data_IF_682549440531
#
_entry.id   IF_682549440531
#
_cell.length_a   1.000
_cell.length_b   1.000
_cell.length_c   1.000
_cell.angle_alpha   90.00
_cell.angle_beta   90.00
_cell.angle_gamma   90.00
#
_symmetry.space_group_name_H-M   'P 1'
#
loop_
_entity.id
_entity.type
_entity.pdbx_description
1 polymer ?
#
# COMPACT_ATOMS: atom_id res chain seq x y z
N UNK A 1 -10.43 -50.96 7.69
CA UNK A 1 -9.66 -50.39 6.98
C UNK A 1 -9.79 -48.79 7.68
N UNK A 2 -8.79 -48.78 8.05
CA UNK A 2 -8.34 -47.29 8.80
C UNK A 2 -7.94 -46.50 8.07
N UNK A 3 -8.67 -45.26 7.37
CA UNK A 3 -8.67 -44.16 6.53
C UNK A 3 -7.19 -43.89 7.24
N UNK A 4 -6.26 -43.33 6.96
CA UNK A 4 -5.59 -42.56 7.59
C UNK A 4 -6.20 -41.10 7.04
N UNK A 5 -6.06 -40.22 8.00
CA UNK A 5 -6.92 -39.00 7.48
C UNK A 5 -5.60 -38.18 6.74
N UNK A 6 -5.94 -37.31 5.78
CA UNK A 6 -4.92 -35.98 5.19
C UNK A 6 -4.31 -35.55 6.09
N UNK A 7 -4.68 -34.88 7.41
CA UNK A 7 -4.37 -34.21 8.91
C UNK A 7 -3.06 -34.93 8.96
N UNK A 8 -2.86 -36.43 9.27
CA UNK A 8 -1.31 -37.11 9.70
C UNK A 8 -0.10 -36.69 8.73
N UNK A 9 -0.27 -36.07 7.56
CA UNK A 9 0.64 -35.64 6.20
C UNK A 9 0.96 -34.53 6.70
N UNK A 10 -0.06 -33.83 6.71
CA UNK A 10 0.20 -32.07 7.00
C UNK A 10 0.57 -32.06 8.29
N UNK A 11 0.40 -32.42 9.42
CA UNK A 11 1.23 -32.57 10.65
C UNK A 11 2.94 -32.55 10.54
N UNK A 12 3.08 -33.88 10.15
CA UNK A 12 4.85 -34.30 9.67
C UNK A 12 4.80 -33.11 8.89
N UNK A 13 4.22 -32.41 7.69
CA UNK A 13 4.91 -31.17 6.96
C UNK A 13 5.05 -29.76 7.48
N UNK A 14 4.45 -29.77 8.29
CA UNK A 14 3.73 -28.85 9.71
C UNK A 14 5.02 -29.16 11.12
N UNK A 15 5.31 -29.82 10.79
CA UNK A 15 6.21 -30.12 12.34
C UNK A 15 7.77 -29.70 11.97
N UNK A 16 7.68 -29.51 10.41
CA UNK A 16 9.40 -29.43 10.23
C UNK A 16 9.40 -27.29 9.93
N UNK A 17 8.49 -26.80 10.30
CA UNK A 17 8.49 -25.74 10.35
C UNK A 17 7.36 -24.87 11.31
N UNK A 18 7.84 -25.17 12.46
CA UNK A 18 6.51 -24.55 13.12
C UNK A 18 6.46 -22.74 13.25
N UNK A 19 5.38 -22.06 13.52
CA UNK A 19 5.42 -20.69 13.01
C UNK A 19 3.90 -20.34 12.91
N UNK A 20 3.80 -19.07 12.84
CA UNK A 20 1.66 -18.66 12.80
C UNK A 20 1.26 -19.05 11.63
N UNK A 21 2.33 -19.33 10.00
CA UNK A 21 1.90 -19.25 9.21
C UNK A 21 1.33 -20.57 9.17
N UNK A 22 1.71 -22.03 9.86
CA UNK A 22 2.01 -23.41 9.82
C UNK A 22 -0.19 -23.56 10.30
N UNK A 23 0.06 -22.82 12.01
CA UNK A 23 -0.93 -22.72 12.24
C UNK A 23 -2.35 -21.85 10.98
N UNK A 24 -2.09 -20.97 10.38
CA UNK A 24 -3.15 -20.41 9.25
C UNK A 24 -3.62 -21.84 8.49
N UNK A 25 -2.31 -22.28 7.82
CA UNK A 25 -2.69 -23.77 6.65
C UNK A 25 -3.90 -24.26 7.81
N UNK A 26 -3.41 -24.89 8.78
CA UNK A 26 -4.11 -25.82 9.31
C UNK A 26 -5.45 -25.44 9.84
N UNK A 27 -5.89 -24.56 10.14
CA UNK A 27 -7.10 -23.67 10.33
C UNK A 27 -7.96 -23.32 8.95
N UNK A 28 -7.29 -23.07 7.85
CA UNK A 28 -7.67 -22.88 6.70
C UNK A 28 -8.23 -24.81 6.18
N UNK A 29 -7.02 -25.41 6.63
CA UNK A 29 -7.70 -27.39 6.16
C UNK A 29 -8.89 -27.49 7.15
N UNK A 30 -9.12 -26.71 8.43
CA UNK A 30 -10.18 -27.53 9.21
C UNK A 30 -11.77 -26.57 8.42
N UNK A 31 -11.24 -25.19 7.96
CA UNK A 31 -12.39 -24.60 7.31
C UNK A 31 -13.22 -25.20 6.20
N UNK A 32 -12.14 -25.93 5.97
CA UNK A 32 -12.00 -26.67 4.38
C UNK A 32 -13.42 -28.05 4.45
N UNK A 33 -12.56 -28.40 5.26
CA UNK A 33 -13.22 -29.87 5.54
C UNK A 33 -14.77 -29.77 6.55
N UNK A 34 -14.91 -29.13 7.51
CA UNK A 34 -15.85 -29.12 8.54
C UNK A 34 -17.10 -27.80 7.85
N UNK A 35 -16.23 -26.83 7.26
CA UNK A 35 -17.57 -25.61 7.44
C UNK A 35 -17.85 -25.59 5.06
N UNK A 36 -16.98 -26.37 4.71
CA UNK A 36 -17.28 -26.21 3.38
C UNK A 36 -17.77 -27.59 2.91
N UNK A 37 -17.26 -28.33 3.51
CA UNK A 37 -17.68 -29.59 3.45
C UNK A 37 -16.62 -29.81 1.99
N UNK A 38 -15.61 -29.69 1.84
CA UNK A 38 -14.69 -29.80 0.58
C UNK A 38 -13.85 -31.57 1.23
N UNK A 39 -13.91 -32.28 -0.42
CA UNK A 39 -13.37 -33.25 -0.42
C UNK A 39 -11.22 -33.46 -0.76
N UNK A 40 -10.80 -33.53 -0.13
CA UNK A 40 -9.42 -32.97 -0.69
C UNK A 40 -8.86 -33.70 -2.20
N UNK A 41 -9.36 -34.85 -2.76
CA UNK A 41 -9.52 -35.44 -4.12
C UNK A 41 -10.50 -35.08 -4.93
N UNK A 42 -11.34 -33.59 -4.38
CA UNK A 42 -12.42 -32.85 -5.68
C UNK A 42 -11.63 -32.94 -6.42
N UNK A 43 -11.85 -33.32 -7.83
CA UNK A 43 -11.45 -32.51 -9.25
C UNK A 43 -12.28 -31.63 -9.53
N UNK A 44 -12.16 -30.45 -10.10
CA UNK A 44 -13.43 -29.73 -10.60
C UNK A 44 -12.62 -28.09 -10.90
N UNK A 45 -12.56 -27.85 -12.30
CA UNK A 45 -11.93 -26.57 -12.50
C UNK A 45 -12.77 -24.91 -12.42
N UNK A 46 -11.76 -24.25 -11.59
CA UNK A 46 -12.01 -23.13 -11.17
C UNK A 46 -13.24 -22.34 -11.66
N UNK A 47 -14.29 -21.69 -11.01
CA UNK A 47 -15.57 -21.30 -11.75
C UNK A 47 -14.80 -19.88 -12.15
N UNK A 48 -14.73 -19.17 -13.66
CA UNK A 48 -14.26 -18.61 -14.50
C UNK A 48 -15.52 -17.40 -14.84
N UNK A 49 -15.48 -16.02 -14.47
CA UNK A 49 -16.76 -15.08 -14.23
C UNK A 49 -16.59 -14.87 -16.62
N UNK A 50 -17.93 -14.63 -16.64
CA UNK A 50 -17.84 -14.04 -18.22
C UNK A 50 -17.04 -12.67 -18.20
N UNK A 51 -16.59 -12.64 -19.21
CA UNK A 51 -15.55 -11.08 -19.23
C UNK A 51 -16.16 -9.87 -19.26
N UNK A 52 -17.64 -9.97 -19.75
CA UNK A 52 -18.59 -8.86 -19.04
C UNK A 52 -18.66 -8.50 -17.95
N UNK A 53 -18.53 -9.80 -16.57
CA UNK A 53 -18.84 -9.53 -15.73
C UNK A 53 -17.57 -9.22 -14.95
N UNK A 54 -16.37 -9.73 -15.12
CA UNK A 54 -15.06 -9.39 -15.05
C UNK A 54 -14.73 -7.64 -15.04
N UNK A 55 -15.39 -7.45 -16.34
CA UNK A 55 -14.98 -6.01 -16.63
C UNK A 55 -15.98 -5.00 -15.68
N UNK A 56 -16.71 -5.27 -15.48
CA UNK A 56 -17.60 -4.71 -14.81
C UNK A 56 -17.12 -4.36 -13.45
N UNK A 57 -16.36 -6.04 -12.87
CA UNK A 57 -16.07 -5.65 -11.10
C UNK A 57 -14.54 -4.93 -11.22
N UNK A 58 -13.95 -4.65 -12.60
CA UNK A 58 -13.04 -3.97 -13.08
C UNK A 58 -12.91 -2.26 -12.51
N UNK A 59 -14.73 -1.99 -12.93
CA UNK A 59 -14.94 -0.58 -13.45
C UNK A 59 -15.18 -0.29 -12.20
N UNK A 60 -15.94 -1.67 -11.30
CA UNK A 60 -16.60 -1.22 -9.87
C UNK A 60 -15.25 -0.80 -8.76
N UNK A 61 -13.76 -1.64 -9.43
CA UNK A 61 -13.14 -1.52 -8.30
C UNK A 61 -12.25 -0.39 -9.27
N UNK A 62 -12.39 0.17 -9.86
CA UNK A 62 -11.30 1.52 -10.80
C UNK A 62 -10.52 1.85 -10.14
N UNK A 63 -11.09 2.92 -8.35
CA UNK A 63 -9.70 3.11 -8.58
C UNK A 63 -8.48 2.28 -8.10
N UNK A 64 -9.08 1.00 -7.01
CA UNK A 64 -8.21 0.37 -6.81
C UNK A 64 -6.93 -0.57 -8.44
N UNK A 65 -7.85 -0.92 -9.09
CA UNK A 65 -7.38 -0.85 -10.49
C UNK A 65 -6.68 -0.48 -11.06
N UNK A 66 -6.93 0.56 -11.16
CA UNK A 66 -6.10 1.84 -11.71
C UNK A 66 -4.83 2.19 -11.24
N UNK A 67 -4.63 2.08 -9.60
CA UNK A 67 -3.70 2.32 -9.50
C UNK A 67 -2.68 1.02 -8.88
N UNK A 68 -2.97 0.30 -8.97
CA UNK A 68 -2.05 -1.76 -9.15
C UNK A 68 -1.70 -1.92 -10.04
N UNK A 69 -2.26 -1.18 -11.32
CA UNK A 69 -1.58 -1.47 -12.95
C UNK A 69 -0.34 -1.64 -13.12
N UNK A 70 0.57 0.00 -12.61
CA UNK A 70 1.89 -0.20 -12.92
C UNK A 70 2.54 -0.60 -11.60
N UNK A 71 2.04 -1.31 -9.91
CA UNK A 71 2.58 -1.82 -9.25
C UNK A 71 2.72 -3.04 -9.49
N UNK A 72 1.95 -3.86 -10.05
CA UNK A 72 1.66 -5.66 -10.44
C UNK A 72 2.74 -5.40 -11.66
N UNK A 73 2.80 -4.82 -12.25
CA UNK A 73 3.58 -5.00 -13.78
C UNK A 73 5.22 -4.56 -13.27
N UNK A 74 5.54 -3.50 -11.99
CA UNK A 74 6.73 -3.24 -11.66
C UNK A 74 7.07 -4.35 -10.04
N UNK A 75 5.97 -4.91 -9.87
CA UNK A 75 6.38 -6.31 -8.87
C UNK A 75 7.31 -7.59 -9.97
N UNK A 76 6.36 -7.66 -11.14
CA UNK A 76 6.21 -8.82 -11.93
C UNK A 76 7.86 -8.40 -12.23
N UNK A 77 8.29 -7.39 -12.85
CA UNK A 77 9.81 -7.31 -13.35
C UNK A 77 11.03 -7.37 -12.36
N UNK A 78 10.40 -7.24 -10.90
CA UNK A 78 11.47 -7.36 -9.98
C UNK A 78 11.39 -8.91 -9.41
N UNK A 79 10.56 -9.55 -9.20
CA UNK A 79 10.51 -11.18 -9.36
C UNK A 79 11.08 -11.45 -10.23
N UNK A 80 12.47 -12.20 -10.14
CA UNK A 80 13.21 -13.05 -11.32
C UNK A 80 11.66 -13.75 -12.47
N UNK A 81 11.19 -13.04 -13.23
CA UNK A 81 9.97 -13.44 -13.75
C UNK A 81 10.28 -15.12 -14.25
N UNK A 82 10.93 -15.66 -14.49
CA UNK A 82 11.32 -17.09 -15.05
C UNK A 82 10.44 -17.96 -14.20
N UNK A 83 9.38 -18.17 -14.58
CA UNK A 83 8.51 -19.23 -13.98
C UNK A 83 7.07 -18.41 -12.79
N UNK A 84 7.00 -17.10 -12.35
CA UNK A 84 6.16 -16.78 -11.72
C UNK A 84 5.06 -16.48 -13.00
N UNK A 85 3.84 -15.70 -12.13
CA UNK A 85 3.13 -14.54 -12.54
C UNK A 85 2.89 -13.78 -11.37
N UNK A 86 2.28 -12.44 -11.69
CA UNK A 86 1.39 -11.86 -10.29
C UNK A 86 -0.14 -11.54 -10.88
N UNK A 87 -1.00 -11.87 -9.86
CA UNK A 87 -2.19 -11.52 -9.76
C UNK A 87 -2.79 -10.32 -8.97
N UNK A 88 -3.85 -9.82 -9.53
CA UNK A 88 -4.88 -9.18 -8.67
C UNK A 88 -5.77 -9.30 -8.51
N UNK A 89 -6.32 -9.25 -7.14
CA UNK A 89 -7.88 -10.34 -6.85
C UNK A 89 -8.72 -8.76 -6.32
N UNK A 90 -10.16 -9.00 -6.87
CA UNK A 90 -10.84 -8.36 -5.49
C UNK A 90 -10.58 -8.77 -4.02
N UNK A 91 -11.89 -8.38 -3.10
CA UNK A 91 -11.77 -9.13 -1.40
C UNK A 91 -12.93 -10.31 -1.42
N UNK A 92 -13.03 -11.31 -2.93
CA UNK A 92 -14.27 -11.94 -3.06
C UNK A 92 -13.10 -13.38 -3.74
N UNK A 93 -12.09 -12.86 -3.82
CA UNK A 93 -10.84 -14.10 -4.50
C UNK A 93 -10.83 -14.01 -5.83
N UNK A 94 -11.92 -13.33 -6.54
CA UNK A 94 -12.14 -12.89 -7.85
C UNK A 94 -10.81 -12.33 -8.71
N UNK A 95 -10.11 -13.10 -9.34
CA UNK A 95 -8.74 -12.46 -10.34
C UNK A 95 -9.30 -11.35 -11.36
N UNK A 96 -8.58 -9.58 -11.36
CA UNK A 96 -9.08 -9.10 -11.67
C UNK A 96 -7.71 -8.87 -12.77
N UNK A 97 -6.79 -8.64 -12.53
CA UNK A 97 -5.61 -8.26 -13.48
C UNK A 97 -4.78 -9.76 -13.32
N UNK A 98 -4.04 -9.78 -14.35
CA UNK A 98 -2.71 -10.82 -14.33
C UNK A 98 -1.60 -10.54 -15.28
N UNK A 99 -0.49 -10.30 -14.64
CA UNK A 99 0.78 -10.14 -15.51
C UNK A 99 1.80 -11.82 -15.57
N UNK A 100 1.82 -11.97 -16.25
CA UNK A 100 2.88 -13.61 -16.75
C UNK A 100 3.90 -13.72 -18.34
N UNK A 101 4.28 -14.25 -18.39
CA UNK A 101 5.32 -14.18 -19.39
C UNK A 101 4.62 -14.84 -20.72
N UNK A 102 4.14 -14.40 -21.89
CA UNK A 102 3.78 -15.06 -22.69
C UNK A 102 3.35 -16.54 -22.63
N UNK A 103 4.70 -17.43 -22.85
CA UNK A 103 4.95 -19.20 -22.54
C UNK A 103 4.29 -19.47 -21.30
N UNK A 104 4.07 -18.65 -20.00
CA UNK A 104 3.63 -19.76 -19.08
C UNK A 104 2.36 -18.84 -19.09
N UNK A 105 1.50 -18.53 -20.09
CA UNK A 105 0.21 -18.26 -19.97
C UNK A 105 -0.88 -19.33 -20.22
N UNK A 106 -0.65 -20.29 -20.81
CA UNK A 106 -1.22 -21.43 -21.30
C UNK A 106 -1.36 -21.99 -19.92
N UNK A 107 -0.38 -22.64 -19.01
CA UNK A 107 0.02 -23.30 -17.81
C UNK A 107 -0.93 -22.60 -16.44
N UNK A 108 -0.90 -21.13 -16.69
CA UNK A 108 -1.99 -20.80 -16.13
C UNK A 108 -3.20 -20.97 -15.73
N UNK A 109 -3.37 -20.68 -16.69
CA UNK A 109 -4.79 -21.33 -17.60
C UNK A 109 -5.47 -22.67 -17.82
N UNK A 110 -4.71 -23.37 -17.67
CA UNK A 110 -5.15 -25.17 -17.26
C UNK A 110 -4.96 -25.17 -16.10
N UNK A 111 -4.28 -24.58 -14.91
CA UNK A 111 -4.33 -24.58 -13.50
C UNK A 111 -5.82 -23.28 -13.05
N UNK A 112 -6.48 -22.64 -13.69
CA UNK A 112 -7.47 -21.69 -13.65
C UNK A 112 -6.93 -20.73 -13.02
N UNK A 113 -6.10 -19.82 -13.19
CA UNK A 113 -5.15 -19.18 -12.70
C UNK A 113 -5.23 -18.02 -13.61
N UNK A 114 -6.51 -17.48 -14.13
CA UNK A 114 -6.89 -16.17 -14.76
C UNK A 114 -7.86 -14.91 -15.02
N UNK A 115 -7.66 -14.11 -15.28
CA UNK A 115 -9.03 -12.93 -14.97
C UNK A 115 -10.29 -13.57 -14.92
N UNK A 116 -11.23 -13.31 -14.16
CA UNK A 116 -12.07 -14.01 -13.86
C UNK A 116 -12.61 -15.19 -13.06
N UNK A 117 -11.34 -15.71 -13.09
CA UNK A 117 -11.18 -17.27 -12.33
C UNK A 117 -11.38 -16.57 -10.48
N UNK A 118 -12.21 -17.40 -9.96
CA UNK A 118 -12.76 -17.48 -8.31
C UNK A 118 -11.92 -18.02 -7.39
N UNK A 119 -11.53 -17.57 -6.89
CA UNK A 119 -10.04 -18.49 -5.70
C UNK A 119 -10.20 -17.51 -4.33
N UNK A 120 -11.34 -18.30 -3.99
CA UNK A 120 -11.97 -17.71 -2.49
C UNK A 120 -11.57 -19.36 -2.03
N UNK A 121 -11.58 -19.10 -0.45
CA UNK A 121 -11.33 -20.44 0.17
C UNK A 121 -12.44 -21.37 0.21
N UNK A 122 -13.31 -21.23 0.11
CA UNK A 122 -14.69 -21.82 0.52
C UNK A 122 -14.59 -22.74 -1.14
N UNK A 123 -14.50 -21.86 -1.89
CA UNK A 123 -14.19 -23.15 -3.62
C UNK A 123 -13.39 -23.67 -3.86
N UNK A 124 -11.92 -23.09 -3.94
CA UNK A 124 -10.52 -23.45 -4.11
C UNK A 124 -10.05 -24.38 -2.71
N UNK A 125 -10.54 -24.39 -1.61
CA UNK A 125 -9.80 -24.82 -0.43
C UNK A 125 -8.72 -23.92 0.09
N UNK A 126 -7.40 -24.59 0.35
CA UNK A 126 -6.41 -24.03 0.76
C UNK A 126 -5.90 -23.20 0.11
N UNK A 127 -5.79 -22.26 -0.49
CA UNK A 127 -4.73 -21.54 -1.37
C UNK A 127 -4.50 -20.16 -1.35
N UNK A 128 -3.46 -19.44 -2.28
CA UNK A 128 -2.74 -18.44 -1.67
C UNK A 128 -3.18 -16.96 -1.47
N UNK A 129 -4.53 -17.11 -2.61
CA UNK A 129 -5.71 -15.87 -2.39
C UNK A 129 -6.61 -16.15 -1.36
N UNK A 130 -7.35 -17.25 -1.32
CA UNK A 130 -8.32 -17.36 -0.41
C UNK A 130 -8.04 -17.14 1.03
N UNK A 131 -6.85 -17.78 0.91
CA UNK A 131 -6.74 -18.03 2.86
C UNK A 131 -6.06 -16.97 2.69
N UNK A 132 -5.39 -15.67 2.22
CA UNK A 132 -4.89 -14.54 2.42
C UNK A 132 -6.05 -13.74 2.80
N UNK A 133 -7.17 -14.08 2.37
CA UNK A 133 -8.38 -12.80 2.72
C UNK A 133 -9.02 -13.18 3.74
N UNK A 134 -9.14 -14.28 4.38
CA UNK A 134 -9.74 -14.62 5.55
C UNK A 134 -8.77 -14.75 6.65
N UNK A 135 -7.36 -15.03 6.59
CA UNK A 135 -6.39 -14.68 7.37
C UNK A 135 -6.04 -13.20 7.51
N UNK A 136 -6.34 -12.55 6.79
CA UNK A 136 -5.83 -11.15 6.92
C UNK A 136 -4.30 -11.01 6.75
N UNK A 137 -3.49 -11.33 6.23
CA UNK A 137 -1.95 -11.88 7.16
C UNK A 137 -1.43 -12.38 5.26
N UNK A 138 -0.04 -11.86 4.90
CA UNK A 138 0.79 -12.22 4.16
C UNK A 138 1.25 -14.03 4.25
N UNK A 139 0.80 -14.54 3.33
CA UNK A 139 0.91 -15.94 3.61
C UNK A 139 1.58 -16.74 2.10
N UNK A 140 2.03 -17.72 2.21
CA UNK A 140 2.74 -18.81 0.95
C UNK A 140 1.97 -20.03 1.52
N UNK A 141 1.32 -20.57 0.47
CA UNK A 141 0.94 -22.15 0.32
C UNK A 141 1.65 -22.96 -0.80
N UNK A 142 2.34 -23.34 -0.06
CA UNK A 142 3.88 -24.07 -1.00
C UNK A 142 3.18 -25.66 -1.54
N UNK A 143 2.59 -26.46 -2.24
CA UNK A 143 2.51 -27.53 -3.64
C UNK A 143 1.44 -28.07 -2.41
N UNK A 144 1.91 -29.10 -1.55
CA UNK A 144 1.19 -30.50 -1.09
C UNK A 144 0.07 -29.50 0.22
N UNK A 145 0.41 -28.02 0.42
CA UNK A 145 -0.04 -27.55 1.66
C UNK A 145 -1.63 -26.99 1.05
N UNK A 146 -1.88 -26.98 -0.40
CA UNK A 146 -3.15 -26.44 -1.17
C UNK A 146 -4.31 -27.51 -0.31
N UNK A 147 -5.20 -27.44 -0.14
CA UNK A 147 -6.37 -28.38 0.23
C UNK A 147 -6.95 -29.30 -0.69
N UNK A 148 -7.28 -28.49 -2.11
CA UNK A 148 -7.32 -29.79 -3.41
C UNK A 148 -5.78 -30.11 -4.05
N UNK A 149 -6.19 -31.57 -3.83
CA UNK A 149 -4.96 -32.19 -4.47
C UNK A 149 -4.64 -31.51 -5.90
N UNK A 150 -5.40 -31.10 -6.78
CA UNK A 150 -5.52 -30.76 -8.20
C UNK A 150 -4.19 -29.20 -7.92
N UNK A 151 -4.22 -28.69 -6.63
CA UNK A 151 -3.57 -27.53 -6.98
C UNK A 151 -2.36 -27.41 -6.18
N UNK A 152 -2.03 -28.82 -6.27
CA UNK A 152 -0.20 -29.66 -5.60
C UNK A 152 0.62 -28.92 -6.96
N UNK A 153 0.49 -28.86 -7.83
CA UNK A 153 1.91 -28.27 -8.37
C UNK A 153 1.63 -26.90 -8.47
N UNK A 154 1.25 -25.94 -7.90
CA UNK A 154 1.35 -24.72 -7.40
C UNK A 154 1.78 -24.16 -6.17
N UNK A 155 2.54 -22.88 -6.25
CA UNK A 155 3.22 -22.54 -5.07
C UNK A 155 2.61 -21.16 -5.25
N UNK A 156 2.19 -20.35 -3.86
CA UNK A 156 1.11 -19.18 -4.20
C UNK A 156 1.56 -18.44 -3.25
N UNK A 157 1.84 -17.29 -3.22
CA UNK A 157 2.65 -16.19 -2.24
C UNK A 157 1.48 -15.16 -2.36
N UNK A 158 0.89 -14.53 -1.37
CA UNK A 158 -0.18 -13.55 -1.41
C UNK A 158 0.37 -12.62 -0.28
N UNK A 159 -0.35 -11.46 -0.13
CA UNK A 159 -0.38 -10.74 0.34
C UNK A 159 -2.00 -9.66 0.76
N UNK A 160 -2.46 -9.43 1.75
CA UNK A 160 -4.05 -8.47 1.35
C UNK A 160 -3.29 -7.54 1.58
N UNK A 161 -4.57 -6.17 0.37
CA UNK A 161 -4.20 -4.83 0.53
C UNK A 161 -5.80 -4.47 1.30
N UNK A 162 -5.42 -3.72 2.38
CA UNK A 162 -6.09 -3.14 3.56
C UNK A 162 -6.73 -1.78 2.86
N UNK A 163 -8.16 -1.77 3.04
CA UNK A 163 -9.40 -0.36 3.24
C UNK A 163 -9.05 0.32 4.30
N UNK A 164 -9.21 1.87 4.43
CA UNK A 164 -8.91 2.64 5.25
C UNK A 164 -9.89 2.26 6.87
N UNK A 165 -10.84 1.28 6.86
CA UNK A 165 -11.42 0.74 7.68
C UNK A 165 -10.80 -0.64 8.18
N UNK A 166 -9.80 -1.39 7.83
CA UNK A 166 -9.14 -2.45 7.94
C UNK A 166 -9.62 -3.43 7.65
N UNK A 167 -10.65 -3.65 6.53
CA UNK A 167 -10.78 -5.01 5.82
C UNK A 167 -9.98 -4.87 4.37
N UNK A 168 -10.60 -5.68 4.64
CA UNK A 168 -9.55 -6.38 2.92
C UNK A 168 -9.95 -6.21 1.50
N UNK A 169 -9.40 -5.33 0.95
CA UNK A 169 -10.27 -5.10 -0.43
C UNK A 169 -9.92 -5.37 -1.66
N UNK A 170 -8.77 -6.13 -1.55
CA UNK A 170 -7.85 -6.86 -2.61
C UNK A 170 -6.70 -7.51 -2.28
N UNK A 171 -6.29 -8.57 -2.80
CA UNK A 171 -5.09 -9.37 -2.58
C UNK A 171 -3.78 -9.65 -3.67
N UNK A 172 -2.71 -9.03 -3.19
CA UNK A 172 -1.49 -9.39 -4.38
C UNK A 172 -0.94 -10.82 -4.13
N UNK A 173 -1.26 -11.42 -5.17
CA UNK A 173 -0.66 -12.52 -5.24
C UNK A 173 0.56 -13.06 -6.55
N UNK A 174 1.30 -13.75 -6.22
CA UNK A 174 2.70 -14.28 -6.77
C UNK A 174 2.18 -15.76 -7.00
N UNK A 175 1.88 -16.30 -8.43
CA UNK A 175 2.12 -17.53 -7.99
C UNK A 175 2.84 -17.94 -9.39
N UNK A 176 3.62 -19.81 -9.37
CA UNK A 176 3.97 -20.58 -9.95
C UNK A 176 3.52 -21.81 -10.18
N UNK A 177 3.62 -22.50 -11.28
CA UNK A 177 3.62 -23.80 -11.73
C UNK A 177 4.07 -24.33 -11.85
N UNK A 178 5.64 -24.63 -11.14
CA UNK A 178 7.25 -24.64 -11.44
C UNK A 178 7.71 -25.81 -9.99
N UNK A 179 8.04 -26.86 -10.08
CA UNK A 179 8.40 -27.97 -8.97
C UNK A 179 9.66 -27.83 -8.86
N UNK A 180 10.68 -27.52 -8.73
CA UNK A 180 12.25 -26.58 -8.62
C UNK A 180 11.98 -25.65 -7.64
N UNK A 181 10.82 -24.77 -7.36
CA UNK A 181 10.56 -23.87 -6.41
C UNK A 181 10.73 -24.22 -4.63
N UNK A 182 11.74 -23.77 -4.16
CA UNK A 182 12.11 -24.17 -2.68
C UNK A 182 11.44 -23.18 -1.88
N UNK A 183 10.56 -23.79 -0.56
CA UNK A 183 10.15 -22.82 0.22
C UNK A 183 10.97 -21.36 0.70
N UNK A 184 12.72 -21.75 0.99
CA UNK A 184 13.10 -20.15 1.03
C UNK A 184 13.21 -19.61 0.00
N UNK A 185 12.91 -20.08 -1.34
CA UNK A 185 12.46 -18.54 -2.28
C UNK A 185 11.46 -18.00 -2.60
N UNK A 186 10.40 -18.68 -1.61
CA UNK A 186 9.45 -18.48 -1.25
C UNK A 186 9.28 -17.05 0.36
N UNK A 187 10.11 -17.10 0.89
CA UNK A 187 10.13 -16.13 1.94
C UNK A 187 11.00 -14.50 1.48
N UNK A 188 11.83 -14.77 0.08
CA UNK A 188 11.96 -13.13 -0.20
C UNK A 188 10.90 -13.22 -1.15
N UNK A 189 10.01 -13.96 -1.56
CA UNK A 189 8.92 -13.20 -3.04
C UNK A 189 7.79 -12.99 -1.82
N UNK A 190 8.00 -13.84 -0.69
CA UNK A 190 6.10 -13.02 -0.06
C UNK A 190 6.72 -11.73 0.75
N UNK A 191 8.69 -11.16 1.29
CA UNK A 191 8.72 -10.01 1.78
C UNK A 191 8.43 -8.93 0.86
N UNK A 192 8.45 -9.27 -0.48
CA UNK A 192 8.16 -8.51 -1.58
C UNK A 192 6.69 -8.13 -1.77
N UNK A 193 5.84 -9.29 -2.25
CA UNK A 193 4.54 -9.37 -2.08
C UNK A 193 3.44 -8.30 -1.18
N UNK A 194 4.32 -8.51 0.37
CA UNK A 194 3.94 -7.69 1.45
C UNK A 194 4.19 -5.85 1.09
N UNK A 195 5.71 -6.00 0.60
CA UNK A 195 6.02 -4.45 0.59
C UNK A 195 4.88 -3.92 -0.63
N UNK A 196 4.79 -4.30 -1.44
CA UNK A 196 4.06 -3.84 -2.77
C UNK A 196 2.27 -3.52 -2.33
N UNK A 197 2.39 -4.31 -1.72
CA UNK A 197 0.58 -5.11 -1.17
C UNK A 197 0.46 -3.66 -0.08
N UNK A 198 1.49 -3.16 0.68
CA UNK A 198 1.37 -2.01 1.55
C UNK A 198 1.76 -0.83 0.68
N UNK A 199 2.45 -0.92 -0.28
CA UNK A 199 2.48 0.50 -1.21
C UNK A 199 1.24 0.90 -1.75
N UNK A 200 0.44 -0.24 -2.01
CA UNK A 200 -1.26 -0.10 -2.53
C UNK A 200 -2.02 0.48 -2.01
N UNK A 201 -2.00 -0.17 -0.43
CA UNK A 201 -2.39 0.03 0.73
C UNK A 201 -2.47 1.80 1.06
N UNK A 202 -1.01 1.69 1.16
CA UNK A 202 -0.94 3.53 1.10
C UNK A 202 -1.49 4.14 0.01
N UNK A 203 -1.54 3.91 -0.89
CA UNK A 203 -1.77 5.25 -2.58
C UNK A 203 -3.78 4.72 -2.38
N UNK A 204 -4.06 3.85 -1.83
CA UNK A 204 -5.73 3.85 -1.78
C UNK A 204 -6.25 4.68 -0.64
N UNK A 205 -4.98 4.39 0.47
CA UNK A 205 -5.53 5.69 1.76
C UNK A 205 -5.56 6.93 1.53
N UNK A 206 -4.63 7.39 0.77
CA UNK A 206 -4.25 8.54 0.56
C UNK A 206 -5.44 9.09 -0.56
N UNK A 207 -5.96 8.27 -1.70
CA UNK A 207 -6.60 8.33 -2.72
C UNK A 207 -8.29 8.55 -1.72
N UNK A 208 -8.34 7.80 -1.02
CA UNK A 208 -9.62 7.85 0.20
C UNK A 208 -10.11 8.76 0.89
N UNK A 209 -8.89 8.99 1.69
CA UNK A 209 -8.84 10.45 2.67
C UNK A 209 -7.90 11.68 2.24
N UNK A 210 -8.40 12.03 1.31
CA UNK A 210 -7.87 12.96 0.66
C UNK A 210 -8.18 14.71 1.36
N UNK A 211 -9.14 14.23 1.67
CA UNK A 211 -10.31 15.19 2.48
C UNK A 211 -9.99 15.22 3.75
N UNK A 212 -8.69 14.53 4.95
CA UNK A 212 -8.71 14.67 5.99
C UNK A 212 -7.71 14.75 6.49
N UNK A 213 -7.61 15.38 7.62
CA UNK A 213 -6.01 15.25 7.85
C UNK A 213 -5.14 14.11 8.62
N UNK A 214 -3.68 14.15 7.82
CA UNK A 214 -3.43 12.79 7.61
C UNK A 214 -2.30 12.67 8.75
N UNK A 215 -1.96 11.93 9.93
CA UNK A 215 -0.59 12.09 10.60
C UNK A 215 0.16 10.91 10.58
N UNK A 216 1.16 11.08 9.99
CA UNK A 216 1.98 9.63 9.50
C UNK A 216 2.65 9.54 11.20
N UNK A 217 3.11 8.56 10.98
CA UNK A 217 3.67 7.68 12.52
C UNK A 217 4.71 6.92 12.19
N UNK A 218 5.75 7.46 13.14
CA UNK A 218 6.68 6.04 13.48
C UNK A 218 7.28 6.36 14.84
N UNK A 219 8.19 4.78 15.17
CA UNK A 219 8.70 4.74 16.32
C UNK A 219 10.09 5.70 15.70
N UNK A 220 11.08 6.04 14.92
CA UNK A 220 12.30 6.23 14.35
C UNK A 220 11.70 7.52 13.66
N UNK A 221 12.39 9.12 13.88
CA UNK A 221 12.42 10.12 12.98
C UNK A 221 12.61 10.06 11.50
N UNK A 222 13.76 9.42 11.38
CA UNK A 222 14.14 8.89 9.54
C UNK A 222 13.35 7.99 8.70
N UNK A 223 12.02 7.72 9.44
CA UNK A 223 11.33 6.70 8.61
C UNK A 223 9.53 7.43 8.44
N UNK A 224 9.45 8.71 9.15
CA UNK A 224 8.21 9.29 9.13
C UNK A 224 8.07 9.51 7.16
N UNK A 225 7.10 9.67 7.00
CA UNK A 225 7.25 10.31 5.40
C UNK A 225 7.91 9.48 4.31
N UNK A 226 7.95 7.93 4.79
CA UNK A 226 8.82 7.05 3.80
C UNK A 226 7.63 5.91 4.24
N UNK A 227 7.89 5.21 3.07
CA UNK A 227 6.71 3.66 2.93
C UNK A 227 6.97 2.82 4.46
N UNK A 228 7.65 3.49 4.89
CA UNK A 228 7.60 2.51 6.63
C UNK A 228 6.61 3.05 7.71
N UNK A 229 6.07 4.38 7.21
CA UNK A 229 5.63 5.14 8.27
C UNK A 229 4.07 4.06 8.42
N UNK A 230 3.20 4.49 9.65
CA UNK A 230 2.07 3.97 9.95
C UNK A 230 1.16 5.41 9.75
N UNK A 231 0.34 5.40 9.21
CA UNK A 231 -0.54 6.64 8.61
C UNK A 231 -2.26 6.48 9.23
N UNK A 232 -2.86 7.56 10.31
CA UNK A 232 -4.13 7.58 10.76
C UNK A 232 -4.60 8.90 9.73
N UNK A 233 -5.97 8.87 9.27
CA UNK A 233 -6.72 9.96 8.85
C UNK A 233 -7.44 10.07 10.43
N UNK A 234 -7.70 11.50 10.72
CA UNK A 234 -8.34 12.45 12.01
C UNK A 234 -9.26 13.26 11.10
N UNK A 235 -10.69 13.05 11.82
CA UNK A 235 -11.89 13.76 10.89
C UNK A 235 -11.93 14.92 11.99
N UNK A 236 -12.34 16.36 11.89
CA UNK A 236 -12.16 17.29 12.34
C UNK A 236 -12.79 17.49 13.70
N UNK A 237 -13.59 16.24 14.25
CA UNK A 237 -13.72 16.05 15.66
C UNK A 237 -13.08 15.33 16.55
N UNK A 238 -11.33 15.30 16.10
CA UNK A 238 -10.56 14.65 16.73
C UNK A 238 -10.71 12.97 16.31
N UNK A 239 -11.51 12.48 15.65
CA UNK A 239 -11.78 10.99 15.85
C UNK A 239 -11.01 9.92 14.86
N UNK A 240 -10.85 9.17 14.93
CA UNK A 240 -9.88 8.77 13.95
C UNK A 240 -10.76 7.89 12.88
N UNK A 241 -10.81 8.21 11.52
CA UNK A 241 -11.33 8.07 10.61
C UNK A 241 -11.19 6.90 9.75
N UNK A 242 -9.83 6.77 9.93
CA UNK A 242 -9.22 5.48 9.16
C UNK A 242 -7.37 5.29 9.53
N UNK A 243 -7.14 4.07 9.16
CA UNK A 243 -5.77 3.50 9.43
C UNK A 243 -5.04 2.93 8.39
N UNK A 244 -3.90 2.91 8.56
CA UNK A 244 -2.98 1.53 7.70
C UNK A 244 -2.85 0.20 8.57
N UNK A 245 -3.04 -0.39 8.28
CA UNK A 245 -2.64 -1.86 8.51
C UNK A 245 -1.40 -1.78 9.80
N UNK A 246 -0.06 -0.96 9.16
CA UNK A 246 0.98 -0.34 10.12
C UNK A 246 0.51 0.30 10.94
N UNK A 247 -0.55 1.54 11.25
CA UNK A 247 -1.29 2.20 11.99
C UNK A 247 -1.74 1.49 13.34
N UNK A 248 -2.82 0.17 12.53
CA UNK A 248 -3.58 -0.65 13.26
C UNK A 248 -3.06 -1.31 14.26
N UNK A 249 -1.59 -1.92 13.89
CA UNK A 249 -0.85 -2.15 14.95
C UNK A 249 0.14 -1.18 16.36
N UNK A 250 -0.52 0.05 15.78
CA UNK A 250 0.69 0.63 16.65
C UNK A 250 -0.50 1.13 18.01
N UNK A 251 -1.80 1.26 17.19
CA UNK A 251 -3.46 1.19 17.65
C UNK A 251 -3.32 0.37 18.51
N UNK A 252 -3.54 -1.33 18.01
CA UNK A 252 -3.82 -2.02 19.23
C UNK A 252 -3.11 -2.09 20.08
N UNK A 253 -1.45 -1.59 19.78
CA UNK A 253 -0.60 -1.34 21.58
C UNK A 253 -0.97 -0.28 22.32
N UNK A 254 -1.43 0.78 22.00
CA UNK A 254 -2.21 1.81 22.80
C UNK A 254 -3.89 1.95 22.85
N UNK A 255 -4.16 0.41 23.30
CA UNK A 255 -5.53 0.31 23.52
C UNK A 255 -6.53 0.44 22.76
N UNK A 256 -6.03 0.30 21.12
CA UNK A 256 -7.43 0.44 20.30
C UNK A 256 -7.49 1.85 20.41
N UNK A 257 -7.43 3.16 20.40
CA UNK A 257 -8.12 4.25 21.02
C UNK A 257 -8.35 4.56 19.36
N UNK A 258 -9.63 5.20 19.35
CA UNK A 258 -10.21 5.63 18.47
C UNK A 258 -10.63 7.06 18.44
N UNK A 259 -9.66 7.91 19.07
CA UNK A 259 -9.63 9.33 19.17
C UNK A 259 -8.41 9.36 19.18
N UNK A 260 -7.72 10.82 18.79
CA UNK A 260 -6.45 11.26 19.06
C UNK A 260 -6.26 11.67 20.61
N UNK A 261 -7.64 12.07 21.20
CA UNK A 261 -7.28 12.53 22.52
C UNK A 261 -6.95 11.84 23.61
N UNK A 262 -7.28 10.48 23.34
CA UNK A 262 -6.92 9.20 24.36
C UNK A 262 -5.53 8.88 23.68
N UNK A 263 -5.22 8.88 22.52
CA UNK A 263 -3.77 8.33 22.18
C UNK A 263 -2.92 9.72 22.67
N UNK A 264 -2.82 10.51 22.28
CA UNK A 264 -2.26 12.01 22.66
C UNK A 264 -2.38 12.75 23.59
N UNK A 265 -3.24 12.58 24.46
CA UNK A 265 -3.73 13.67 25.38
C UNK A 265 -3.77 15.48 25.13
N UNK A 266 -4.43 14.77 23.48
CA UNK A 266 -4.08 16.48 22.91
C UNK A 266 -5.53 16.46 21.42
N UNK A 267 -6.30 17.66 21.38
CA UNK A 267 -7.42 17.52 20.77
C UNK A 267 -6.48 17.54 19.40
N UNK A 268 -7.43 17.95 18.30
CA UNK A 268 -7.00 18.26 16.87
C UNK A 268 -6.50 19.60 16.72
N UNK A 269 -7.08 20.60 17.63
CA UNK A 269 -6.18 22.20 17.65
C UNK A 269 -4.94 22.35 17.93
N UNK A 270 -4.70 21.18 18.96
CA UNK A 270 -3.75 21.07 19.82
C UNK A 270 -2.60 20.21 19.05
N UNK A 271 -3.09 19.71 18.73
CA UNK A 271 -2.29 18.51 17.68
C UNK A 271 -1.81 20.01 16.48
N UNK A 272 -2.22 20.13 15.13
CA UNK A 272 -2.32 20.99 14.37
C UNK A 272 -1.41 21.88 15.03
N UNK A 273 -1.53 23.04 16.13
CA UNK A 273 -0.47 24.19 16.54
C UNK A 273 0.55 23.35 16.84
N UNK A 274 1.14 22.41 17.36
CA UNK A 274 2.33 21.84 17.40
C UNK A 274 3.29 21.56 16.69
N UNK A 275 2.63 21.36 15.25
CA UNK A 275 3.06 20.89 14.38
C UNK A 275 3.39 22.13 13.32
N UNK A 276 2.52 22.78 13.47
CA UNK A 276 2.83 24.34 12.65
C UNK A 276 3.89 24.89 13.35
N UNK A 277 4.06 24.75 14.67
CA UNK A 277 4.82 25.51 15.51
C UNK A 277 6.51 25.10 15.13
N UNK A 278 6.33 23.64 14.72
CA UNK A 278 7.31 22.88 14.41
C UNK A 278 7.98 23.33 12.83
N UNK A 279 7.17 23.73 12.16
CA UNK A 279 7.68 24.06 10.72
C UNK A 279 8.41 25.35 10.94
N UNK A 280 7.60 25.72 11.61
CA UNK A 280 8.18 27.54 11.76
C UNK A 280 9.91 27.69 12.42
N UNK A 281 10.00 26.55 13.55
CA UNK A 281 11.24 26.46 14.17
C UNK A 281 12.19 25.97 12.43
N UNK A 282 11.63 25.32 11.69
CA UNK A 282 12.60 24.93 11.13
C UNK A 282 13.25 25.78 9.75
N UNK A 283 12.02 26.50 9.46
CA UNK A 283 12.48 28.16 8.35
C UNK A 283 13.51 28.40 9.03
N UNK A 284 14.03 28.37 9.85
CA UNK A 284 15.70 29.46 10.60
C UNK A 284 16.63 28.54 10.46
N UNK A 285 16.61 27.26 9.92
CA UNK A 285 17.87 26.41 9.63
C UNK A 285 17.88 25.77 7.95
N UNK A 286 18.95 26.19 7.33
CA UNK A 286 19.44 26.18 5.62
C UNK A 286 18.98 24.71 5.66
N UNK A 287 18.03 25.02 3.78
CA UNK A 287 17.89 24.23 3.10
C UNK A 287 18.48 22.89 2.86
N UNK A 288 17.77 22.16 3.44
CA UNK A 288 18.57 20.79 3.52
C UNK A 288 17.83 19.92 4.95
N UNK A 289 16.89 19.78 5.73
CA UNK A 289 15.88 19.28 6.19
C UNK A 289 15.11 18.62 5.93
N UNK A 290 14.97 17.36 5.95
CA UNK A 290 13.53 16.74 5.54
C UNK A 290 12.32 17.30 6.15
N UNK A 291 11.10 16.95 6.06
CA UNK A 291 10.17 16.92 6.60
C UNK A 291 10.46 17.21 8.13
N UNK A 292 10.18 18.25 8.25
CA UNK A 292 10.13 18.63 10.23
C UNK A 292 9.21 17.40 10.96
N UNK A 293 9.56 16.44 11.65
CA UNK A 293 9.21 15.32 12.40
C UNK A 293 9.06 16.23 13.62
N UNK A 294 7.93 15.77 14.49
CA UNK A 294 7.39 16.41 15.68
C UNK A 294 7.66 15.01 16.70
N UNK A 295 7.75 14.78 17.90
CA UNK A 295 7.61 13.71 18.78
C UNK A 295 6.36 14.00 19.35
N UNK A 296 5.36 13.11 19.82
CA UNK A 296 4.17 12.81 19.94
C UNK A 296 4.59 11.51 21.22
N UNK A 297 4.14 11.99 22.29
CA UNK A 297 3.72 10.85 23.57
C UNK A 297 2.69 9.92 23.70
N UNK A 298 2.54 9.12 23.92
CA UNK A 298 1.26 8.14 23.64
C UNK A 298 1.41 7.85 25.19
N UNK A 299 -0.41 8.27 25.31
CA UNK A 299 -1.11 8.27 26.67
C UNK A 299 -0.79 6.61 26.93
N UNK A 300 0.09 6.23 28.59
CA UNK A 300 0.63 4.73 28.71
C UNK A 300 2.12 4.81 28.89
N UNK A 301 2.78 5.33 28.01
CA UNK A 301 3.93 5.93 27.59
C UNK A 301 4.63 5.36 26.52
N UNK A 302 6.16 5.57 25.78
CA UNK A 302 6.21 5.96 24.50
C UNK A 302 6.25 7.01 23.97
N UNK A 303 7.29 7.13 22.93
CA UNK A 303 7.14 8.26 21.73
C UNK A 303 7.08 7.57 20.56
N UNK A 304 6.31 8.92 19.98
CA UNK A 304 6.27 8.33 17.84
C UNK A 304 6.57 9.44 17.97
N UNK A 305 7.60 9.66 16.44
CA UNK A 305 7.56 10.78 15.78
C UNK A 305 6.61 11.00 14.59
N UNK A 306 6.23 12.12 14.60
CA UNK A 306 4.87 12.49 13.27
C UNK A 306 5.21 13.41 12.41
N UNK A 307 4.21 13.44 11.43
CA UNK A 307 4.22 14.46 10.43
C UNK A 307 2.96 15.10 10.08
N UNK A 308 2.58 15.81 9.51
CA UNK A 308 0.75 16.03 9.15
C UNK A 308 1.07 16.02 7.79
N UNK A 309 -0.22 15.84 6.76
CA UNK A 309 -0.58 16.40 5.62
C UNK A 309 -1.66 16.78 5.98
N UNK A 310 -2.03 18.28 6.06
CA UNK A 310 -3.48 18.87 6.03
C UNK A 310 -3.62 19.53 4.61
N UNK A 311 -5.22 18.65 4.34
CA UNK A 311 -5.89 19.56 3.01
C UNK A 311 -5.74 20.83 3.27
N UNK A 312 -5.14 21.56 1.86
CA UNK A 312 -5.74 23.02 1.82
C UNK A 312 -6.73 23.58 1.82
N UNK A 313 -7.95 23.44 2.11
CA UNK A 313 -9.29 24.07 2.56
C UNK A 313 -9.03 24.03 4.27
N UNK A 314 -8.52 23.10 4.89
CA UNK A 314 -8.27 22.69 6.41
C UNK A 314 -7.30 23.96 6.53
N UNK A 315 -6.23 23.78 6.07
CA UNK A 315 -4.73 24.93 6.35
C UNK A 315 -5.66 26.53 6.36
N UNK A 316 -6.79 27.03 6.12
CA UNK A 316 -7.19 28.32 5.44
C UNK A 316 -8.02 28.63 7.13
N UNK A 317 -9.01 27.36 7.62
CA UNK A 317 -9.18 27.40 8.68
C UNK A 317 -8.32 27.45 9.98
N UNK A 318 -7.68 26.81 9.70
CA UNK A 318 -6.57 26.57 11.39
C UNK A 318 -5.50 27.55 11.44
N UNK A 319 -4.46 27.47 10.10
CA UNK A 319 -3.26 28.76 9.87
C UNK A 319 -3.95 30.04 9.96
N UNK A 320 -5.11 30.45 9.56
CA UNK A 320 -5.54 32.05 9.26
C UNK A 320 -6.09 32.21 10.86
N UNK A 321 -6.02 31.74 11.86
CA UNK A 321 -6.25 32.31 13.45
C UNK A 321 -4.63 32.35 14.07
N UNK A 322 -3.60 32.06 13.73
CA UNK A 322 -2.51 32.66 14.22
C UNK A 322 -2.70 33.97 14.00
N UNK A 323 -2.44 34.70 15.14
CA UNK A 323 -1.41 35.75 15.34
C UNK A 323 -0.75 36.50 14.64
N UNK A 324 -0.80 37.54 13.78
CA UNK A 324 -0.11 37.76 12.61
C UNK A 324 1.63 37.93 13.51
N UNK A 325 3.03 36.97 13.23
CA UNK A 325 3.96 37.33 13.69
C UNK A 325 3.99 38.50 12.75
N UNK A 326 4.24 39.63 13.54
CA UNK A 326 4.76 41.18 12.76
C UNK A 326 6.15 40.75 11.63
N UNK A 327 5.12 41.36 10.72
CA UNK A 327 5.98 40.99 9.07
C UNK A 327 7.63 41.80 9.90
N UNK A 328 8.65 40.97 9.21
CA UNK A 328 9.69 41.34 9.34
C UNK A 328 9.61 41.77 7.99
N UNK A 329 9.90 43.11 7.79
CA UNK A 329 10.35 44.32 6.20
C UNK A 329 10.67 43.48 5.40
N UNK A 330 9.68 43.37 4.47
CA UNK A 330 9.81 43.01 3.45
C UNK A 330 11.69 43.50 3.14
N UNK A 331 12.42 42.61 2.69
CA UNK A 331 13.59 43.02 2.05
C UNK A 331 13.33 43.26 0.30
N UNK A 332 13.69 44.56 -0.13
CA UNK A 332 13.12 44.92 -1.45
C UNK A 332 13.46 43.47 -2.37
N UNK A 333 12.79 43.01 -2.89
CA UNK A 333 13.03 41.77 -3.73
C UNK A 333 14.43 42.35 -4.65
N UNK A 334 15.55 41.12 -4.62
CA UNK A 334 16.28 41.60 -5.80
C UNK A 334 15.85 41.15 -7.01
N UNK A 335 16.26 42.21 -7.85
CA UNK A 335 15.81 42.12 -9.09
C UNK A 335 16.31 40.82 -9.71
N UNK A 336 15.33 39.87 -9.92
CA UNK A 336 15.08 38.14 -10.82
C UNK A 336 16.24 38.86 -11.98
N UNK A 337 17.00 38.06 -11.71
CA UNK A 337 17.89 38.02 -13.31
C UNK A 337 16.78 37.86 -14.57
N UNK A 338 16.83 38.20 -15.07
CA UNK A 338 16.06 37.96 -16.50
C UNK A 338 16.73 36.79 -17.17
N UNK A 339 15.89 35.50 -17.54
CA UNK A 339 16.09 34.66 -18.02
C UNK A 339 17.12 34.76 -19.35
N UNK A 340 18.35 34.42 -19.88
CA UNK A 340 18.73 34.85 -20.93
C UNK A 340 18.26 34.44 -22.35
N UNK A 341 17.92 35.91 -22.54
CA UNK A 341 16.82 35.77 -24.01
C UNK A 341 17.63 35.01 -25.16
N UNK A 342 18.90 34.21 -24.63
CA UNK A 342 19.94 33.39 -25.66
C UNK A 342 19.60 32.40 -25.95
N UNK A 343 18.14 31.37 -25.27
CA UNK A 343 18.26 30.24 -25.55
C UNK A 343 16.62 29.57 -25.46
N UNK A 344 15.95 29.86 -27.02
CA UNK A 344 14.66 29.78 -27.42
C UNK A 344 14.22 27.79 -26.68
N UNK A 345 15.04 27.11 -26.26
CA UNK A 345 14.21 25.69 -25.69
C UNK A 345 14.15 25.94 -23.98
N UNK A 346 15.34 27.02 -23.51
CA UNK A 346 14.72 27.59 -22.21
C UNK A 346 13.45 28.10 -22.35
N UNK A 347 13.30 29.28 -23.18
CA UNK A 347 11.92 29.98 -23.07
C UNK A 347 10.80 29.19 -23.72
N UNK A 348 10.75 28.11 -24.11
CA UNK A 348 9.84 27.55 -24.40
C UNK A 348 9.77 26.71 -22.66
N UNK A 349 10.57 26.36 -22.30
CA UNK A 349 10.23 25.15 -21.32
C UNK A 349 9.50 26.37 -19.54
N UNK A 350 10.01 27.29 -20.26
CA UNK A 350 9.68 28.20 -19.06
C UNK A 350 8.00 28.66 -19.26
N UNK A 351 7.86 29.20 -20.33
CA UNK A 351 6.33 28.97 -21.13
C UNK A 351 5.24 27.73 -20.93
N UNK A 352 6.28 27.36 -20.80
CA UNK A 352 5.31 25.57 -20.58
C UNK A 352 5.08 25.51 -19.06
N UNK A 353 6.39 26.00 -18.15
CA UNK A 353 5.95 25.45 -16.62
C UNK A 353 5.05 26.04 -16.13
N UNK A 354 5.21 27.66 -16.86
CA UNK A 354 3.91 28.91 -16.01
C UNK A 354 2.57 28.47 -16.70
N UNK A 355 2.48 28.20 -17.63
CA UNK A 355 0.73 28.02 -18.19
C UNK A 355 0.48 26.36 -17.60
N UNK A 356 1.45 25.48 -17.25
CA UNK A 356 1.16 24.16 -16.78
C UNK A 356 0.55 24.71 -14.80
N UNK A 357 1.48 25.44 -14.30
CA UNK A 357 1.16 25.67 -12.91
C UNK A 357 -0.17 26.51 -12.48
N UNK A 358 -0.24 27.25 -13.47
CA UNK A 358 -1.80 28.41 -13.74
C UNK A 358 -2.90 27.49 -13.84
N UNK A 359 -2.88 26.15 -14.09
CA UNK A 359 -3.41 24.96 -14.05
C UNK A 359 -3.58 23.95 -12.68
N UNK A 360 -2.58 24.30 -11.72
CA UNK A 360 -2.38 23.45 -10.81
C UNK A 360 -2.04 21.81 -11.53
N UNK A 361 -0.99 21.91 -12.11
CA UNK A 361 -0.69 20.46 -12.60
C UNK A 361 1.03 20.28 -11.90
N UNK A 362 1.54 19.18 -11.49
CA UNK A 362 2.37 18.84 -11.12
C UNK A 362 3.09 18.68 -12.22
N UNK A 363 4.51 19.60 -12.55
CA UNK A 363 5.71 19.56 -13.14
C UNK A 363 6.79 19.20 -12.57
N UNK A 364 7.14 18.21 -13.41
CA UNK A 364 8.66 17.51 -13.35
C UNK A 364 9.69 17.83 -14.58
N UNK A 365 10.51 18.35 -13.13
CA UNK A 365 12.11 18.64 -14.89
C UNK A 365 13.13 17.43 -14.52
N UNK A 366 13.43 17.27 -15.56
CA UNK A 366 14.44 16.01 -15.47
C UNK A 366 15.58 16.47 -16.56
N UNK A 367 16.61 16.30 -16.44
CA UNK A 367 17.97 16.38 -16.70
C UNK A 367 18.98 16.19 -16.06
N UNK A 368 20.31 16.75 -16.82
CA UNK A 368 21.81 16.15 -16.22
C UNK A 368 22.11 16.99 -14.90
N UNK A 369 22.96 16.64 -13.93
CA UNK A 369 23.33 17.52 -12.86
C UNK A 369 23.90 18.84 -13.52
N UNK A 370 23.62 19.81 -12.79
CA UNK A 370 23.89 21.43 -13.51
C UNK A 370 23.26 21.78 -14.89
N UNK A 371 22.22 21.40 -15.00
CA UNK A 371 21.72 22.36 -16.35
C UNK A 371 20.47 23.38 -16.00
N UNK A 372 20.76 23.53 -14.79
CA UNK A 372 20.14 24.94 -14.58
C UNK A 372 18.60 25.06 -14.19
N UNK A 373 18.17 23.10 -13.52
CA UNK A 373 16.87 23.03 -13.30
C UNK A 373 16.11 23.31 -12.19
N UNK A 374 16.93 24.09 -11.17
CA UNK A 374 16.67 24.49 -9.74
C UNK A 374 16.35 25.81 -9.93
N UNK A 375 17.12 26.69 -11.18
CA UNK A 375 17.45 28.03 -11.49
C UNK A 375 15.90 28.23 -12.14
N UNK A 376 15.47 27.05 -13.15
CA UNK A 376 14.28 28.06 -14.07
C UNK A 376 12.40 26.67 -13.25
N UNK A 377 13.26 26.40 -12.20
CA UNK A 377 11.89 26.07 -11.26
C UNK A 377 11.52 27.23 -10.48
N UNK A 378 12.84 27.74 -10.36
CA UNK A 378 13.05 28.94 -9.09
C UNK A 378 11.83 30.14 -9.73
N UNK A 379 12.01 30.67 -11.32
CA UNK A 379 11.90 31.62 -11.79
C UNK A 379 10.13 31.10 -12.17
N UNK A 380 9.82 29.77 -12.76
CA UNK A 380 8.39 29.38 -12.83
C UNK A 380 7.49 29.99 -11.75
N UNK A 381 8.16 29.70 -10.10
CA UNK A 381 7.36 29.69 -9.26
C UNK A 381 6.98 31.44 -8.69
N UNK A 382 8.26 32.06 -9.04
CA UNK A 382 8.25 33.72 -8.97
C UNK A 382 7.36 34.59 -9.93
N UNK A 383 6.77 33.69 -11.26
CA UNK A 383 6.65 34.44 -11.80
C UNK A 383 4.88 34.19 -12.37
N UNK A 384 4.56 32.88 -11.01
CA UNK A 384 3.17 32.74 -10.88
C UNK A 384 2.93 32.58 -9.72
N UNK A 385 3.75 33.63 -8.29
CA UNK A 385 3.31 34.41 -7.33
C UNK A 385 2.49 35.91 -7.74
#
# INVERSE_FOLDING_TARGET
MSGNLPGGRIEAALQLSGGAQNRAVLESWQRCEERFGLAHDTLRRPEVMPESQTRQLRDRNGRLYHHAHDLVRTLYRKIDASGYAVFLTDNSGVILDSVAAQSLLPSFRTNGLLPGAVWSEEREGTNGIGTCIVEGCAITIHKDEHFLAQHSVLTCTAAPVFDPDGKVCSVLDVSAVRDDIKRTDCLRVRGMVADYADALERILFFDERAGDVILHLHPEAAHVGTTRDAMISIAPDGTISGATSTARRILAAANNSTDIGEMFEMDIEQLLAKFANAEGAATGLGAGAGPSTTPLNIAGGGVLFGSLTVPERMRRRYVGRSTPVTTRARMPARPVASIPDRDAAVRRIFDIGTRLHDRDINVLMSGETGSGKEYLARHIHEATL
#
